data_IF_041028751487
#
_entry.id   IF_041028751487
#
_cell.length_a   1.000
_cell.length_b   1.000
_cell.length_c   1.000
_cell.angle_alpha   90.00
_cell.angle_beta   90.00
_cell.angle_gamma   90.00
#
_symmetry.space_group_name_H-M   'P 1'
#
loop_
_entity.id
_entity.type
_entity.pdbx_description
1 polymer ?
#
# COMPACT_ATOMS: atom_id res chain seq x y z
N UNK A 1 -4.16 8.58 -42.27
CA UNK A 1 -3.75 8.31 -41.13
C UNK A 1 -3.72 8.38 -39.78
N UNK A 2 -4.79 7.68 -39.60
CA UNK A 2 -5.80 7.48 -38.76
C UNK A 2 -5.64 6.43 -37.62
N UNK A 3 -5.28 5.14 -37.83
CA UNK A 3 -5.41 4.07 -37.49
C UNK A 3 -4.53 3.40 -36.01
N UNK A 4 -3.36 4.10 -36.19
CA UNK A 4 -2.46 3.93 -35.15
C UNK A 4 -2.83 4.72 -33.78
N UNK A 5 -3.90 5.76 -33.96
CA UNK A 5 -3.83 6.48 -32.69
C UNK A 5 -4.82 6.01 -31.65
N UNK A 6 -5.52 4.91 -32.01
CA UNK A 6 -6.26 4.04 -31.03
C UNK A 6 -5.51 3.01 -30.53
N UNK A 7 -4.59 2.63 -30.97
CA UNK A 7 -3.54 1.70 -30.24
C UNK A 7 -2.92 2.18 -28.96
N UNK A 8 -2.51 3.53 -28.91
CA UNK A 8 -1.72 4.26 -28.04
C UNK A 8 -3.05 4.22 -26.44
N UNK A 9 -4.50 4.12 -26.65
CA UNK A 9 -5.32 4.62 -25.34
C UNK A 9 -5.19 3.13 -24.28
N UNK A 10 -4.82 2.46 -24.17
CA UNK A 10 -5.39 0.60 -24.60
C UNK A 10 -4.04 0.42 -23.21
N UNK A 11 -3.24 1.13 -23.31
CA UNK A 11 -1.77 0.84 -22.54
C UNK A 11 -2.00 1.72 -21.70
N UNK A 12 -3.14 2.74 -21.07
CA UNK A 12 -2.62 3.03 -19.97
C UNK A 12 -3.09 3.06 -18.45
N UNK A 13 -4.46 1.86 -18.80
CA UNK A 13 -4.75 1.28 -17.49
C UNK A 13 -3.96 0.36 -16.60
N UNK A 14 -3.12 -0.33 -17.46
CA UNK A 14 -2.23 -1.12 -16.86
C UNK A 14 -1.00 -0.70 -16.23
N UNK A 15 -0.61 0.07 -16.02
CA UNK A 15 0.06 1.24 -14.87
C UNK A 15 -0.26 1.89 -13.56
N UNK A 16 -1.40 1.32 -13.43
CA UNK A 16 -2.18 1.67 -12.26
C UNK A 16 -1.92 0.96 -11.05
N UNK A 17 -1.22 -0.26 -11.05
CA UNK A 17 -0.50 -1.04 -10.33
C UNK A 17 0.37 -0.90 -9.44
N UNK A 18 1.04 0.55 -9.59
CA UNK A 18 2.50 0.41 -8.62
C UNK A 18 2.88 1.87 -8.74
N UNK A 19 1.87 2.87 -8.82
CA UNK A 19 2.00 4.00 -8.20
C UNK A 19 2.03 4.11 -6.57
N UNK A 20 2.75 4.76 -5.87
CA UNK A 20 2.68 4.49 -4.19
C UNK A 20 1.41 5.97 -4.02
N UNK A 21 1.03 5.90 -3.14
CA UNK A 21 -0.08 7.17 -3.16
C UNK A 21 0.47 8.03 -2.67
N UNK A 22 -0.53 9.21 -3.07
CA UNK A 22 0.27 10.26 -2.97
C UNK A 22 0.60 11.14 -1.30
N UNK A 23 -0.07 10.45 -0.15
CA UNK A 23 0.61 10.15 1.01
C UNK A 23 1.78 9.16 1.19
N UNK A 24 2.08 8.60 0.81
CA UNK A 24 3.14 7.58 1.20
C UNK A 24 4.65 7.89 0.08
N UNK A 25 4.35 8.58 -0.69
CA UNK A 25 5.24 9.53 -1.91
C UNK A 25 5.74 10.39 -0.94
N UNK A 26 4.90 11.43 0.08
CA UNK A 26 5.27 12.57 0.86
C UNK A 26 5.84 11.96 1.98
N UNK A 27 5.30 10.69 2.18
CA UNK A 27 5.94 10.12 3.14
C UNK A 27 7.30 10.12 3.78
N UNK A 28 7.49 9.62 2.24
CA UNK A 28 9.20 8.93 1.51
C UNK A 28 9.84 10.68 1.47
N UNK A 29 9.56 11.37 0.50
CA UNK A 29 10.12 12.62 0.86
C UNK A 29 10.62 13.57 2.22
N UNK A 30 9.66 13.37 2.99
CA UNK A 30 10.08 13.99 4.55
C UNK A 30 10.83 13.20 5.04
N UNK A 31 11.03 11.64 4.75
CA UNK A 31 11.88 10.99 5.70
C UNK A 31 13.58 10.62 5.12
N UNK A 32 13.56 11.19 3.80
CA UNK A 32 14.77 10.73 3.07
C UNK A 32 15.67 11.95 3.63
N UNK A 33 17.09 11.77 3.75
CA UNK A 33 17.91 12.32 4.76
C UNK A 33 17.83 12.76 5.93
N UNK A 34 16.99 12.06 6.75
CA UNK A 34 16.95 12.30 8.24
C UNK A 34 17.65 11.31 8.97
N UNK A 35 18.11 11.57 10.52
CA UNK A 35 18.71 10.49 11.03
C UNK A 35 17.80 9.45 11.36
N UNK A 36 18.30 8.08 11.47
CA UNK A 36 17.73 7.31 11.82
C UNK A 36 17.03 6.91 13.14
N UNK A 37 17.60 7.51 13.94
CA UNK A 37 16.71 7.89 15.22
C UNK A 37 15.69 8.05 15.45
N UNK A 38 15.57 9.21 14.12
CA UNK A 38 14.12 10.52 14.27
C UNK A 38 12.93 9.36 14.01
N UNK A 39 13.27 8.57 13.03
CA UNK A 39 12.54 7.40 12.48
C UNK A 39 12.07 6.21 13.75
N UNK A 40 13.22 5.91 14.28
CA UNK A 40 12.71 4.48 15.59
C UNK A 40 12.21 5.81 16.77
N UNK A 41 12.31 6.70 17.09
CA UNK A 41 11.96 7.28 18.01
C UNK A 41 10.26 7.71 17.86
N UNK A 42 9.60 7.87 15.96
CA UNK A 42 8.40 8.00 15.41
C UNK A 42 7.84 6.65 15.85
N UNK A 43 8.25 5.66 15.40
CA UNK A 43 7.84 4.69 14.86
C UNK A 43 7.68 2.99 16.26
N UNK A 44 8.89 3.38 16.78
CA UNK A 44 9.23 2.69 17.91
C UNK A 44 10.52 1.96 17.50
N UNK A 45 11.11 0.46 17.86
CA UNK A 45 11.84 -0.36 17.75
C UNK A 45 11.43 -0.70 16.25
N UNK A 46 12.37 -0.70 15.22
CA UNK A 46 11.92 -1.64 14.35
C UNK A 46 11.81 -3.62 14.52
N UNK A 47 10.71 -4.18 13.77
CA UNK A 47 10.94 -5.18 14.29
C UNK A 47 11.90 -6.32 13.47
N UNK A 48 12.22 -5.49 12.45
CA UNK A 48 13.50 -6.50 11.93
C UNK A 48 14.43 -5.47 11.28
N UNK A 49 15.99 -5.82 11.52
CA UNK A 49 16.63 -5.35 10.65
C UNK A 49 18.02 -6.02 10.01
N UNK A 50 18.44 -5.38 8.74
CA UNK A 50 18.82 -6.42 8.06
C UNK A 50 19.95 -5.58 7.27
N UNK A 51 21.68 -6.12 7.25
CA UNK A 51 22.34 -5.45 6.81
C UNK A 51 22.51 -6.05 5.14
N UNK A 52 22.38 -4.76 4.23
CA UNK A 52 22.78 -5.28 2.82
C UNK A 52 23.67 -6.20 2.77
N UNK A 53 24.21 -7.06 1.81
CA UNK A 53 25.33 -7.96 1.63
C UNK A 53 26.56 -7.33 1.65
N UNK A 54 26.84 -5.90 1.18
CA UNK A 54 28.06 -5.39 1.53
C UNK A 54 28.28 -4.45 2.67
N UNK A 55 27.05 -4.54 3.45
CA UNK A 55 26.74 -3.69 4.69
C UNK A 55 27.52 -2.84 4.28
N UNK A 56 27.18 -1.36 3.65
CA UNK A 56 26.66 -0.53 3.17
C UNK A 56 25.29 0.32 3.54
N UNK A 57 24.17 -0.49 3.68
CA UNK A 57 23.18 -0.17 4.41
C UNK A 57 22.70 -1.19 5.65
N UNK A 58 21.77 -0.52 6.07
CA UNK A 58 20.46 -1.68 6.93
C UNK A 58 19.39 -0.95 6.34
N UNK A 59 18.49 -2.21 6.18
CA UNK A 59 16.99 -2.25 5.96
C UNK A 59 16.38 -1.92 7.34
N UNK A 60 15.53 -1.40 7.88
CA UNK A 60 14.68 -1.45 9.09
C UNK A 60 13.31 -1.59 8.40
N UNK A 61 12.67 -2.47 9.09
CA UNK A 61 11.06 -2.61 9.16
C UNK A 61 10.44 -2.70 10.29
N UNK A 62 9.11 -1.91 9.96
CA UNK A 62 7.98 -2.00 11.18
C UNK A 62 6.89 -3.16 10.81
N UNK A 63 5.93 -3.51 11.28
CA UNK A 63 4.56 -4.35 11.11
C UNK A 63 3.27 -3.80 12.15
N UNK A 64 2.70 -3.23 11.40
CA UNK A 64 1.15 -3.09 11.67
C UNK A 64 -0.31 -3.50 11.47
N UNK A 65 -0.89 -3.99 12.26
CA UNK A 65 -1.69 -4.69 12.15
C UNK A 65 -2.96 -3.41 11.30
N UNK A 66 -3.81 -3.77 10.86
CA UNK A 66 -4.80 -2.98 10.21
C UNK A 66 -5.87 -3.27 9.69
N UNK A 67 -7.09 -2.68 9.23
CA UNK A 67 -8.48 -3.16 9.03
C UNK A 67 -8.71 -1.95 8.21
N UNK A 68 -10.16 -2.50 7.05
CA UNK A 68 -10.52 -1.81 6.00
C UNK A 68 -11.92 -2.35 6.12
N UNK A 69 -13.04 -1.87 5.46
CA UNK A 69 -14.07 -2.09 5.44
C UNK A 69 -14.23 -1.85 3.70
N UNK A 70 -15.19 -2.98 3.24
CA UNK A 70 -15.72 -2.76 1.84
C UNK A 70 -16.84 -3.31 1.69
N UNK A 71 -17.33 -2.63 0.38
CA UNK A 71 -18.94 -3.09 0.01
C UNK A 71 -18.87 -4.38 -0.45
N UNK A 72 -19.00 -5.34 -0.37
CA UNK A 72 -19.30 -6.78 -1.28
C UNK A 72 -20.64 -7.50 -0.67
N UNK A 73 -20.82 -7.69 -1.73
CA UNK A 73 -22.09 -9.25 -2.04
C UNK A 73 -21.89 -10.38 -0.67
N UNK A 74 -22.81 -10.13 -0.11
CA UNK A 74 -22.98 -11.15 0.80
C UNK A 74 -23.65 -11.92 0.91
N UNK A 75 -24.76 -12.18 0.13
CA UNK A 75 -25.69 -13.26 -0.43
C UNK A 75 -25.95 -13.07 -1.80
N UNK A 76 -26.53 -14.14 -2.19
CA UNK A 76 -27.63 -14.07 -3.98
C UNK A 76 -28.80 -14.85 -3.39
N UNK A 77 -29.38 -14.25 -4.30
CA UNK A 77 -31.23 -14.68 -4.58
C UNK A 77 -31.14 -14.94 -6.02
N UNK A 78 -32.14 -16.38 -6.41
CA UNK A 78 -32.58 -16.32 -7.87
C UNK A 78 -33.48 -16.28 -7.89
N UNK A 79 -34.99 -15.91 -8.55
CA UNK A 79 -36.33 -16.45 -8.55
C UNK A 79 -36.83 -16.05 -10.15
N UNK A 80 -37.25 -17.00 -10.36
CA UNK A 80 -38.23 -16.95 -11.78
C UNK A 80 -39.72 -15.63 -10.78
N UNK A 81 -39.54 -14.41 -11.44
CA UNK A 81 -40.19 -13.51 -12.04
C UNK A 81 -40.88 -12.96 -13.01
N UNK A 82 -42.80 -12.97 -13.33
CA UNK A 82 -42.76 -12.67 -14.72
C UNK A 82 -42.21 -13.76 -16.14
N UNK A 83 -41.67 -15.39 -15.58
CA UNK A 83 -41.29 -15.63 -16.83
C UNK A 83 -39.89 -15.53 -16.82
N UNK A 84 -39.31 -14.72 -16.08
CA UNK A 84 -37.99 -14.23 -16.45
C UNK A 84 -37.04 -14.28 -14.98
N UNK A 85 -35.68 -14.93 -15.15
CA UNK A 85 -35.05 -15.38 -14.12
C UNK A 85 -34.19 -13.91 -13.76
N UNK A 86 -34.51 -13.55 -12.12
CA UNK A 86 -34.18 -12.06 -11.84
C UNK A 86 -33.33 -12.99 -10.66
N UNK A 87 -32.16 -12.16 -10.86
CA UNK A 87 -31.29 -12.00 -9.75
C UNK A 87 -30.73 -11.17 -8.98
N UNK A 88 -30.93 -11.12 -7.43
CA UNK A 88 -30.91 -10.01 -6.75
C UNK A 88 -29.76 -10.47 -5.82
N UNK A 89 -28.70 -8.83 -5.31
CA UNK A 89 -27.33 -9.47 -4.40
C UNK A 89 -28.05 -8.24 -3.30
N UNK A 90 -27.30 -9.09 -2.33
CA UNK A 90 -27.40 -8.16 -1.21
C UNK A 90 -26.18 -8.44 -0.49
N UNK A 91 -25.74 -6.59 -0.45
CA UNK A 91 -24.53 -5.83 -0.10
C UNK A 91 -24.55 -5.36 1.04
N UNK A 92 -23.15 -5.94 1.61
CA UNK A 92 -22.79 -5.43 3.59
C UNK A 92 -21.89 -4.86 3.19
N UNK A 93 -21.32 -4.42 4.32
CA UNK A 93 -19.91 -3.51 4.73
C UNK A 93 -19.24 -4.65 5.48
N UNK A 94 -18.49 -5.31 4.63
CA UNK A 94 -17.65 -6.41 5.04
C UNK A 94 -15.98 -5.90 5.56
N UNK A 95 -15.38 -6.42 7.38
CA UNK A 95 -14.05 -5.59 7.66
C UNK A 95 -13.43 -6.74 7.53
N UNK A 96 -12.33 -6.51 7.02
CA UNK A 96 -11.57 -7.13 6.73
C UNK A 96 -9.66 -6.79 7.31
N UNK A 97 -9.15 -7.80 8.06
CA UNK A 97 -8.01 -7.85 8.53
C UNK A 97 -6.43 -7.56 7.16
N UNK A 98 -5.84 -6.79 7.53
CA UNK A 98 -4.66 -6.98 6.44
C UNK A 98 -3.65 -6.37 7.13
N UNK A 99 -2.23 -6.35 6.68
CA UNK A 99 -1.19 -5.87 7.60
C UNK A 99 -0.55 -4.85 6.62
N UNK A 100 0.59 -4.04 7.11
CA UNK A 100 1.17 -2.83 6.67
C UNK A 100 2.48 -2.92 7.36
N UNK A 101 3.45 -2.87 6.45
CA UNK A 101 4.73 -2.88 6.73
C UNK A 101 5.72 -1.66 6.08
N UNK A 102 6.10 -1.28 6.82
CA UNK A 102 7.28 -0.04 6.64
C UNK A 102 8.76 -0.25 6.37
N UNK A 103 9.32 -0.24 5.51
CA UNK A 103 10.73 -0.55 5.43
C UNK A 103 11.04 0.89 4.95
N UNK A 104 12.34 1.02 5.78
CA UNK A 104 13.37 2.39 5.62
C UNK A 104 14.88 1.56 5.30
N UNK A 105 15.82 2.34 4.65
CA UNK A 105 16.94 1.95 4.01
C UNK A 105 17.76 2.88 4.70
N UNK A 106 18.75 2.49 5.27
CA UNK A 106 19.83 3.44 6.34
C UNK A 106 21.11 3.35 5.97
N UNK A 107 21.71 4.67 5.57
CA UNK A 107 23.48 4.21 4.96
C UNK A 107 24.52 4.32 6.40
N UNK A 108 25.69 4.70 6.27
CA UNK A 108 26.69 4.22 7.30
C UNK A 108 26.29 5.39 8.02
N UNK A 109 25.73 6.53 7.14
CA UNK A 109 26.39 7.84 8.29
C UNK A 109 24.44 7.84 9.00
N UNK A 110 24.04 6.63 9.18
CA UNK A 110 22.61 6.87 9.77
C UNK A 110 21.42 7.50 8.99
N UNK A 111 21.82 8.21 7.71
CA UNK A 111 20.81 8.77 7.37
C UNK A 111 19.82 7.74 6.31
N UNK A 112 18.28 8.33 6.65
CA UNK A 112 17.61 7.39 5.39
C UNK A 112 17.67 7.82 4.15
N UNK A 113 18.03 6.90 3.35
CA UNK A 113 18.17 6.62 1.53
C UNK A 113 16.73 7.09 1.20
N UNK A 114 15.84 5.87 1.69
CA UNK A 114 14.77 5.19 0.97
C UNK A 114 13.45 4.44 2.34
N UNK A 115 12.30 5.26 1.73
CA UNK A 115 11.20 4.44 2.55
C UNK A 115 10.09 4.23 1.32
N UNK A 116 10.06 2.75 1.65
CA UNK A 116 8.71 2.80 1.51
C UNK A 116 7.84 1.41 1.93
N UNK A 117 6.53 1.60 1.63
CA UNK A 117 5.68 0.51 2.37
C UNK A 117 4.99 -0.56 1.54
N UNK A 118 4.49 -1.39 2.07
CA UNK A 118 3.83 -2.47 1.34
C UNK A 118 2.57 -3.06 2.57
N UNK A 119 1.82 -3.64 1.57
CA UNK A 119 0.22 -3.55 2.36
C UNK A 119 -0.60 -2.64 2.38
N UNK A 120 -1.43 -2.30 3.10
CA UNK A 120 -2.32 -1.58 3.20
C UNK A 120 -2.35 -0.76 4.80
N UNK A 121 -1.66 0.33 4.47
CA UNK A 121 -1.25 1.10 5.47
C UNK A 121 -2.19 2.69 5.83
N UNK A 122 -3.39 2.40 5.50
CA UNK A 122 -4.46 3.46 5.52
C UNK A 122 -4.81 3.55 7.24
N UNK A 123 -4.94 4.55 7.82
CA UNK A 123 -4.70 4.66 9.09
C UNK A 123 -3.46 4.68 10.05
N UNK A 124 -2.75 4.51 9.55
CA UNK A 124 -1.18 4.55 9.91
C UNK A 124 -0.59 6.13 9.90
N UNK A 125 0.23 6.60 11.16
CA UNK A 125 1.19 7.68 10.55
C UNK A 125 2.20 7.10 10.17
N UNK A 126 2.35 7.82 8.23
CA UNK A 126 3.39 7.09 8.08
C UNK A 126 4.94 8.47 8.23
N UNK A 127 4.84 9.77 9.01
CA UNK A 127 5.49 10.43 9.13
C UNK A 127 5.14 11.34 10.21
N UNK A 128 5.91 11.98 11.04
CA UNK A 128 5.28 12.83 12.03
C UNK A 128 4.73 14.17 11.40
#
# INVERSE_FOLDING_TARGET
>A
MTRHLLALGLLLPLLSGCIPTLPEYRAGQQWKGRDAKEAIDFFGPPGRMQPSPDRSEVQMQWYRDTSYVKKEVVGSSSEMQGGVMVHTNYWDDVTHTSGCTLSMTVDKARQIKDFSIRGRCTGVALAP
#
